data_IF_239064865696
#
_entry.id   IF_239064865696
#
_cell.length_a   1.000
_cell.length_b   1.000
_cell.length_c   1.000
_cell.angle_alpha   90.00
_cell.angle_beta   90.00
_cell.angle_gamma   90.00
#
_symmetry.space_group_name_H-M   'P 1'
#
loop_
_entity.id
_entity.type
_entity.pdbx_description
1 polymer ?
#
# COMPACT_ATOMS: atom_id res chain seq x y z
N UNK A 1 13.74 1.88 -18.62
CA UNK A 1 13.27 1.17 -17.67
C UNK A 1 13.81 0.13 -16.80
N UNK A 2 13.29 0.24 -15.55
CA UNK A 2 14.17 -0.93 -14.66
C UNK A 2 13.86 -2.15 -15.19
N UNK A 3 14.79 -3.11 -14.58
CA UNK A 3 14.46 -4.60 -15.24
C UNK A 3 13.35 -5.58 -14.24
N UNK A 4 12.91 -4.55 -13.12
CA UNK A 4 11.69 -4.78 -12.28
C UNK A 4 10.27 -4.79 -13.10
N UNK A 5 10.64 -3.37 -13.42
CA UNK A 5 9.36 -2.86 -14.48
C UNK A 5 9.37 -3.14 -15.81
N UNK A 6 9.98 -4.04 -16.22
CA UNK A 6 10.04 -4.46 -16.98
C UNK A 6 9.26 -6.28 -17.16
N UNK A 7 10.12 -7.19 -16.07
CA UNK A 7 9.40 -8.01 -15.48
C UNK A 7 7.82 -8.16 -15.28
N UNK A 8 7.71 -6.56 -14.32
CA UNK A 8 6.06 -6.38 -14.03
C UNK A 8 5.50 -6.41 -15.52
N UNK A 9 5.60 -6.02 -16.34
CA UNK A 9 4.81 -5.61 -17.64
C UNK A 9 4.85 -7.02 -18.28
N UNK A 10 5.81 -7.64 -18.55
CA UNK A 10 6.15 -9.08 -19.53
C UNK A 10 5.18 -10.21 -18.10
N UNK A 11 5.01 -10.17 -17.24
CA UNK A 11 4.40 -11.27 -16.48
C UNK A 11 2.60 -10.85 -16.51
N UNK A 12 2.28 -12.55 -17.02
CA UNK A 12 0.46 -12.70 -17.44
C UNK A 12 0.55 -12.66 -16.10
N UNK A 13 -0.66 -12.61 -15.38
CA UNK A 13 -1.77 -12.64 -14.39
C UNK A 13 -3.01 -13.50 -14.68
N UNK A 14 -3.19 -14.62 -14.54
CA UNK A 14 -3.94 -15.68 -14.67
C UNK A 14 -5.65 -14.83 -14.60
N UNK A 15 -6.20 -15.41 -14.95
CA UNK A 15 -8.24 -14.76 -14.76
C UNK A 15 -8.05 -14.99 -13.34
N UNK A 16 -9.46 -14.00 -12.77
CA UNK A 16 -9.41 -14.27 -11.59
C UNK A 16 -7.93 -14.02 -9.89
N UNK A 17 -6.88 -13.61 -10.57
CA UNK A 17 -5.75 -13.50 -9.59
C UNK A 17 -5.55 -12.28 -9.70
N UNK A 18 -4.54 -11.92 -8.86
CA UNK A 18 -3.81 -10.67 -9.09
C UNK A 18 -2.22 -10.90 -8.62
N UNK A 19 -1.52 -10.30 -9.76
CA UNK A 19 0.20 -9.79 -9.29
C UNK A 19 0.69 -9.03 -8.29
N UNK A 20 1.38 -9.14 -7.25
CA UNK A 20 1.10 -8.25 -6.38
C UNK A 20 3.17 -8.26 -5.81
N UNK A 21 3.19 -7.07 -5.99
CA UNK A 21 5.16 -6.83 -5.98
C UNK A 21 4.98 -5.69 -4.54
N UNK A 22 5.80 -5.78 -3.43
CA UNK A 22 6.10 -5.39 -2.65
C UNK A 22 7.71 -3.97 -2.66
N UNK A 23 7.24 -3.02 -2.80
CA UNK A 23 8.59 -2.65 -2.72
C UNK A 23 9.33 -1.73 -1.58
N UNK A 24 8.59 -2.19 -0.77
CA UNK A 24 9.09 -1.41 0.78
C UNK A 24 8.20 -0.97 1.58
N UNK A 25 8.29 -0.28 2.77
CA UNK A 25 7.35 0.28 3.21
C UNK A 25 5.92 -0.25 3.54
N UNK A 26 5.09 1.07 2.69
CA UNK A 26 3.50 0.56 2.25
C UNK A 26 3.70 0.26 0.37
N UNK A 27 4.73 0.31 0.12
CA UNK A 27 4.45 0.40 -1.39
C UNK A 27 4.03 -0.60 -1.94
N UNK A 28 3.37 -0.98 -2.66
CA UNK A 28 3.04 -2.07 -3.81
C UNK A 28 2.85 -1.73 -5.11
N UNK A 29 2.98 -3.00 -6.05
CA UNK A 29 2.28 -2.87 -7.26
C UNK A 29 1.37 -3.69 -7.44
N UNK A 30 -0.12 -3.95 -7.91
CA UNK A 30 -0.89 -4.69 -8.21
C UNK A 30 -0.98 -4.96 -10.04
N UNK A 31 -0.95 -5.69 -10.60
CA UNK A 31 -1.55 -5.98 -11.86
C UNK A 31 -2.38 -7.32 -11.96
N UNK A 32 -3.46 -6.43 -12.73
CA UNK A 32 -4.50 -7.48 -13.30
C UNK A 32 -4.26 -8.59 -14.25
N UNK A 33 -5.34 -9.32 -14.23
CA UNK A 33 -5.38 -10.10 -15.93
C UNK A 33 -5.42 -9.55 -16.79
N UNK A 34 -6.22 -8.90 -16.80
CA UNK A 34 -6.65 -7.36 -17.90
C UNK A 34 -5.14 -6.46 -18.59
N UNK A 35 -3.85 -6.32 -17.50
CA UNK A 35 -3.12 -6.05 -17.52
C UNK A 35 -2.94 -4.58 -16.74
N UNK A 36 -3.69 -4.11 -16.63
CA UNK A 36 -3.87 -3.02 -15.32
C UNK A 36 -2.93 -2.86 -14.56
N UNK A 37 -2.27 -1.88 -14.57
CA UNK A 37 -1.05 -1.48 -13.69
C UNK A 37 -1.82 -0.55 -12.55
N UNK A 38 -1.34 -0.66 -10.95
CA UNK A 38 -1.81 0.50 -10.17
C UNK A 38 -0.81 0.19 -9.09
N UNK A 39 -0.03 1.32 -9.15
CA UNK A 39 0.99 1.45 -7.64
C UNK A 39 0.31 2.05 -6.00
N UNK A 40 0.74 1.39 -5.33
CA UNK A 40 0.36 1.83 -3.78
C UNK A 40 1.29 2.50 -3.57
N UNK A 41 1.41 3.83 -2.86
CA UNK A 41 2.40 4.15 -1.89
C UNK A 41 3.66 4.03 -2.39
N UNK A 42 3.89 4.23 -3.52
CA UNK A 42 5.58 3.77 -4.13
C UNK A 42 6.44 5.12 -3.31
N UNK A 43 6.99 4.67 -2.34
CA UNK A 43 8.42 5.48 -1.46
C UNK A 43 9.27 5.03 -2.37
N UNK A 44 9.98 5.71 -3.66
CA UNK A 44 10.61 5.16 -4.81
C UNK A 44 11.83 6.32 -4.21
N UNK A 45 12.01 7.01 -3.06
CA UNK A 45 13.17 7.89 -2.78
C UNK A 45 13.84 7.71 -2.11
N UNK A 46 14.83 8.87 -1.52
CA UNK A 46 14.99 8.73 0.29
C UNK A 46 14.67 10.49 0.97
N UNK A 47 13.14 10.74 0.78
CA UNK A 47 12.74 12.01 0.77
C UNK A 47 12.51 12.29 2.40
N UNK A 48 12.41 11.16 3.16
CA UNK A 48 12.37 11.70 4.84
C UNK A 48 13.85 11.17 5.02
N UNK A 49 14.73 11.70 4.23
CA UNK A 49 16.09 11.63 4.76
C UNK A 49 16.47 13.04 4.76
N UNK A 50 16.83 14.17 5.44
CA UNK A 50 17.40 13.93 7.13
C UNK A 50 16.07 14.16 8.19
N UNK A 51 15.80 13.39 8.83
CA UNK A 51 14.18 13.69 9.43
C UNK A 51 14.39 14.80 10.30
N UNK A 52 13.57 15.55 10.69
CA UNK A 52 13.66 17.26 11.39
C UNK A 52 13.44 16.83 13.07
N UNK A 53 13.10 15.16 13.02
CA UNK A 53 13.26 15.01 14.80
C UNK A 53 14.62 14.14 15.20
N UNK A 54 15.45 14.36 14.89
CA UNK A 54 16.77 13.50 14.94
C UNK A 54 16.63 12.02 14.94
N UNK A 55 15.73 11.55 14.08
CA UNK A 55 15.14 9.71 13.90
C UNK A 55 15.90 9.83 12.48
N UNK A 56 16.42 8.38 12.67
CA UNK A 56 17.02 7.37 11.67
C UNK A 56 16.32 7.30 10.19
N UNK A 57 15.61 7.75 9.84
CA UNK A 57 14.72 7.54 9.03
C UNK A 57 15.48 7.49 7.31
N UNK A 58 16.81 7.29 7.62
CA UNK A 58 17.36 6.88 5.93
C UNK A 58 17.21 5.29 5.76
N UNK A 59 17.17 5.24 4.21
CA UNK A 59 16.36 3.87 3.63
C UNK A 59 17.26 3.28 3.98
N UNK A 60 16.67 2.36 4.51
CA UNK A 60 17.52 0.58 4.87
C UNK A 60 17.22 -0.24 3.26
N UNK A 61 16.11 -0.26 2.67
CA UNK A 61 15.72 -0.98 1.77
C UNK A 61 16.41 -0.62 0.40
N UNK A 62 16.96 -1.05 -0.68
CA UNK A 62 17.66 -0.43 -2.03
C UNK A 62 16.69 -0.21 -3.14
N UNK A 63 16.76 0.69 -3.26
CA UNK A 63 15.79 1.67 -4.55
C UNK A 63 15.70 0.00 -6.00
N UNK A 64 14.29 -0.02 -5.81
CA UNK A 64 13.66 -1.08 -6.57
C UNK A 64 13.71 -0.78 -7.88
N UNK A 65 13.56 0.53 -7.93
CA UNK A 65 13.39 1.06 -9.69
C UNK A 65 13.92 2.99 -8.96
N UNK A 66 13.94 3.51 -10.39
CA UNK A 66 13.73 5.35 -10.72
C UNK A 66 12.53 5.15 -10.17
N UNK A 67 11.84 6.47 -9.93
CA UNK A 67 10.61 7.16 -9.89
C UNK A 67 9.91 7.38 -11.24
N UNK A 68 10.94 7.51 -12.22
CA UNK A 68 10.86 7.70 -13.62
C UNK A 68 10.49 6.79 -14.41
N UNK A 69 11.17 5.53 -13.48
CA UNK A 69 11.22 4.21 -14.79
C UNK A 69 9.54 3.41 -14.12
N UNK A 70 8.60 4.08 -13.42
CA UNK A 70 7.54 3.51 -12.58
C UNK A 70 6.43 3.54 -13.87
N UNK A 71 5.85 2.51 -14.28
CA UNK A 71 4.89 2.31 -15.75
C UNK A 71 3.58 1.95 -14.74
N UNK A 72 2.58 2.93 -14.22
CA UNK A 72 0.85 2.43 -14.35
C UNK A 72 -0.39 3.44 -14.62
N UNK A 73 -1.22 2.63 -14.58
CA UNK A 73 -2.27 2.70 -15.54
C UNK A 73 -2.84 4.15 -14.11
N UNK A 74 -2.87 3.74 -12.83
CA UNK A 74 -3.32 5.00 -11.46
C UNK A 74 -1.90 4.56 -10.71
N UNK A 75 -1.44 5.53 -9.93
CA UNK A 75 -0.92 5.68 -8.63
C UNK A 75 -1.71 6.41 -7.66
N UNK A 76 -1.67 5.66 -6.50
CA UNK A 76 -2.61 5.41 -5.27
C UNK A 76 -1.94 5.84 -4.21
N UNK A 77 -2.04 7.19 -3.34
CA UNK A 77 -1.96 7.55 -2.12
C UNK A 77 -2.86 7.18 -0.81
N UNK A 78 -2.32 6.19 -0.18
CA UNK A 78 -3.42 5.74 1.16
C UNK A 78 -3.68 7.60 2.10
N UNK A 79 -2.23 8.05 2.23
CA UNK A 79 -2.82 9.48 2.82
C UNK A 79 -1.27 10.40 2.65
N UNK A 80 -1.00 11.45 3.38
CA UNK A 80 -0.21 12.40 2.54
C UNK A 80 1.19 12.61 3.08
N UNK A 81 1.83 11.76 4.24
CA UNK A 81 2.68 11.14 4.79
C UNK A 81 3.57 11.26 3.53
N UNK A 82 4.92 11.56 3.77
CA UNK A 82 6.07 11.40 2.71
C UNK A 82 6.56 10.40 2.64
N UNK A 83 6.61 8.89 2.85
CA UNK A 83 6.84 7.77 2.77
C UNK A 83 5.35 7.15 1.93
N UNK A 84 4.79 7.86 2.28
CA UNK A 84 3.06 7.23 1.20
C UNK A 84 2.94 8.45 0.32
N UNK A 85 2.82 9.33 0.24
CA UNK A 85 2.70 10.70 -1.10
C UNK A 85 3.98 11.35 -1.11
N UNK A 86 5.17 10.36 -1.10
CA UNK A 86 6.77 11.38 -1.41
C UNK A 86 6.45 12.31 -2.49
N UNK A 87 6.51 13.14 -2.48
CA UNK A 87 6.66 14.68 -3.25
C UNK A 87 7.96 14.21 -4.22
N UNK A 88 8.98 13.78 -4.25
CA UNK A 88 10.54 13.26 -4.79
C UNK A 88 9.99 12.16 -6.21
N UNK A 89 9.04 11.01 -5.39
CA UNK A 89 8.48 10.12 -6.69
C UNK A 89 7.14 10.61 -7.12
N UNK A 90 6.67 11.50 -6.75
CA UNK A 90 4.77 11.82 -7.36
C UNK A 90 5.73 12.74 -8.53
N UNK A 91 6.89 13.33 -8.29
CA UNK A 91 6.94 14.66 -9.13
C UNK A 91 7.86 14.29 -10.52
N UNK A 92 8.23 13.23 -10.20
CA UNK A 92 9.69 12.29 -11.26
C UNK A 92 8.21 11.80 -12.15
N UNK A 93 7.21 10.69 -11.49
CA UNK A 93 6.48 10.01 -11.92
C UNK A 93 5.54 11.36 -12.87
N UNK A 94 5.10 12.09 -12.48
CA UNK A 94 4.59 13.17 -13.03
C UNK A 94 5.06 13.55 -14.13
N UNK A 95 6.16 14.12 -13.94
CA UNK A 95 7.44 14.26 -15.02
C UNK A 95 7.15 13.58 -16.54
N UNK A 96 7.43 11.99 -16.21
CA UNK A 96 8.06 10.86 -16.92
C UNK A 96 6.49 10.71 -17.76
N UNK A 97 5.82 11.43 -17.38
CA UNK A 97 3.80 10.94 -18.50
C UNK A 97 3.88 9.27 -18.48
N UNK A 98 4.38 8.31 -17.55
CA UNK A 98 4.42 6.90 -17.59
C UNK A 98 3.34 6.76 -16.47
N UNK A 99 2.84 7.49 -15.57
CA UNK A 99 1.63 7.32 -14.71
C UNK A 99 0.46 8.03 -15.27
N UNK A 100 -0.27 7.06 -15.93
CA UNK A 100 -1.59 7.99 -16.36
C UNK A 100 -2.45 9.19 -15.09
N UNK A 101 -2.80 8.12 -14.03
CA UNK A 101 -3.73 8.94 -12.64
C UNK A 101 -3.35 8.74 -11.88
N UNK A 102 -3.23 9.50 -10.91
CA UNK A 102 -3.03 10.04 -9.92
C UNK A 102 -4.48 10.30 -8.77
N UNK A 103 -4.64 9.11 -7.49
CA UNK A 103 -5.47 9.22 -6.88
C UNK A 103 -5.56 9.27 -5.05
N UNK A 104 -6.07 10.17 -4.28
CA UNK A 104 -5.70 9.91 -2.94
C UNK A 104 -6.77 11.04 -2.04
N UNK A 105 -7.09 10.59 -1.16
CA UNK A 105 -7.98 11.27 -0.20
C UNK A 105 -7.24 12.97 -0.43
N UNK A 106 -8.15 13.45 0.72
CA UNK A 106 -8.11 15.14 0.69
C UNK A 106 -6.80 15.50 0.50
N UNK A 107 -5.94 15.66 1.75
CA UNK A 107 -4.90 15.77 2.13
C UNK A 107 -4.12 15.82 1.00
N UNK A 108 -3.79 14.53 0.39
CA UNK A 108 -2.99 13.88 -0.57
C UNK A 108 -2.99 15.03 -1.76
N UNK A 109 -4.32 15.66 -2.36
CA UNK A 109 -4.01 16.53 -3.55
C UNK A 109 -3.64 17.78 -3.29
N UNK A 110 -2.99 18.01 -1.90
CA UNK A 110 -2.03 19.48 -1.58
C UNK A 110 -1.09 18.80 -2.71
N UNK A 111 -0.50 17.24 -1.31
CA UNK A 111 1.00 16.98 -2.18
C UNK A 111 1.26 16.62 -3.52
N UNK A 112 -0.35 16.06 -4.55
CA UNK A 112 0.00 16.42 -6.13
C UNK A 112 0.18 17.69 -6.54
N UNK A 113 -0.42 18.80 -5.76
CA UNK A 113 -0.52 19.73 -6.99
C UNK A 113 1.51 20.32 -6.73
N UNK A 114 1.83 20.36 -5.46
CA UNK A 114 3.29 20.60 -5.28
C UNK A 114 3.93 20.09 -6.01
N UNK A 115 3.53 18.87 -6.46
CA UNK A 115 4.23 17.76 -6.99
C UNK A 115 4.59 18.00 -8.65
N UNK A 116 3.45 18.84 -8.96
CA UNK A 116 3.88 19.16 -10.06
C UNK A 116 2.66 18.14 -11.00
N UNK A 117 1.97 17.57 -10.11
CA UNK A 117 0.45 17.00 -11.00
C UNK A 117 -0.30 17.46 -11.71
N UNK A 118 -0.74 17.23 -12.94
CA UNK A 118 -2.11 17.99 -13.20
C UNK A 118 -3.47 17.71 -13.10
N UNK A 119 -4.36 18.92 -12.75
CA UNK A 119 -5.44 18.79 -11.98
C UNK A 119 -6.18 17.42 -12.91
N UNK A 120 -6.15 17.47 -14.09
CA UNK A 120 -6.47 16.73 -14.71
C UNK A 120 -6.41 15.14 -14.87
N UNK A 121 -5.43 15.33 -14.11
CA UNK A 121 -4.60 13.62 -13.73
C UNK A 121 -4.77 13.64 -12.68
N UNK A 122 -5.42 14.38 -11.48
CA UNK A 122 -5.70 14.47 -10.25
C UNK A 122 -7.07 13.65 -9.41
N UNK A 123 -7.32 12.40 -9.22
CA UNK A 123 -8.60 12.31 -8.64
C UNK A 123 -8.69 11.88 -6.68
N UNK A 124 -9.84 12.56 -6.58
CA UNK A 124 -10.17 12.75 -5.15
C UNK A 124 -10.78 10.97 -4.43
N UNK A 125 -10.33 10.69 -3.78
CA UNK A 125 -11.13 9.66 -3.52
C UNK A 125 -11.19 9.37 -1.97
N UNK A 126 -12.40 9.03 -0.98
CA UNK A 126 -12.89 8.45 -0.12
C UNK A 126 -13.21 7.09 0.74
N UNK A 127 -13.50 6.91 1.83
CA UNK A 127 -14.36 5.25 2.61
C UNK A 127 -15.52 5.13 1.50
N UNK A 128 -15.42 4.09 0.66
CA UNK A 128 -16.56 3.45 0.35
C UNK A 128 -16.87 3.67 -1.26
N UNK A 129 -16.10 4.82 -1.75
CA UNK A 129 -15.89 5.42 -2.88
C UNK A 129 -14.81 3.73 -3.84
N UNK A 130 -15.91 3.90 -4.98
CA UNK A 130 -15.23 2.76 -5.96
C UNK A 130 -14.57 3.59 -6.84
N UNK A 131 -13.93 2.98 -7.38
CA UNK A 131 -12.75 3.08 -8.85
C UNK A 131 -12.68 2.15 -9.29
N UNK A 132 -13.02 2.46 -10.24
CA UNK A 132 -12.84 1.44 -11.71
C UNK A 132 -11.43 1.82 -12.82
N UNK A 133 -10.92 0.67 -12.64
CA UNK A 133 -9.70 0.87 -13.68
C UNK A 133 -9.41 -0.38 -14.80
N UNK A 134 -10.11 -0.28 -15.89
CA UNK A 134 -10.32 -1.67 -16.57
C UNK A 134 -11.18 -2.90 -16.07
N UNK A 135 -10.40 -4.07 -15.63
CA UNK A 135 -10.89 -5.21 -14.57
C UNK A 135 -10.64 -4.89 -13.66
N UNK A 136 -9.68 -3.76 -13.01
CA UNK A 136 -9.51 -3.75 -12.07
C UNK A 136 -10.57 -2.59 -10.75
N UNK A 137 -11.05 -3.29 -9.85
CA UNK A 137 -12.30 -2.19 -8.69
C UNK A 137 -11.42 -1.92 -7.30
N UNK A 138 -10.79 -0.36 -7.33
CA UNK A 138 -10.19 -0.23 -6.15
C UNK A 138 -11.64 0.30 -5.31
N UNK A 139 -11.55 -0.03 -4.12
CA UNK A 139 -12.88 0.64 -2.84
C UNK A 139 -12.05 0.96 -2.21
N UNK A 140 -12.26 2.51 -1.35
CA UNK A 140 -11.89 2.85 -0.53
C UNK A 140 -12.10 2.39 0.68
N UNK A 141 -11.68 2.62 1.73
CA UNK A 141 -12.10 1.58 3.18
C UNK A 141 -11.39 2.83 4.56
N UNK A 142 -12.22 3.02 5.40
CA UNK A 142 -11.67 3.58 6.57
C UNK A 142 -10.07 2.87 7.43
N UNK A 143 -9.49 4.21 7.70
CA UNK A 143 -8.50 4.06 8.26
C UNK A 143 -8.15 5.13 9.60
N UNK A 144 -8.21 4.87 10.70
CA UNK A 144 -8.20 5.63 11.87
C UNK A 144 -6.73 6.65 11.35
N UNK A 145 -6.67 7.41 11.72
CA UNK A 145 -5.43 8.82 11.36
C UNK A 145 -4.53 8.46 12.39
N UNK A 146 -3.05 8.40 12.16
CA UNK A 146 -2.13 7.73 13.19
C UNK A 146 -1.63 9.40 13.73
N UNK A 147 -2.04 10.42 13.33
CA UNK A 147 -1.68 11.78 13.80
C UNK A 147 -2.95 12.94 13.59
N UNK A 148 -2.38 14.11 14.15
CA UNK A 148 -3.42 14.94 13.62
C UNK A 148 -3.09 16.19 11.79
N UNK A 149 -1.81 15.72 11.26
CA UNK A 149 -1.64 16.33 10.76
C UNK A 149 -2.31 16.26 8.76
N UNK A 150 -2.59 14.82 8.85
CA UNK A 150 -3.61 14.07 8.04
C UNK A 150 -4.85 13.50 8.52
N UNK A 151 -5.84 13.97 8.29
CA UNK A 151 -7.21 13.47 9.11
C UNK A 151 -7.96 12.67 7.91
N UNK A 152 -7.26 12.33 6.85
CA UNK A 152 -7.57 11.52 5.62
C UNK A 152 -7.04 10.37 5.51
N UNK A 153 -6.65 9.75 6.08
CA UNK A 153 -6.05 8.38 6.30
C UNK A 153 -7.55 7.43 5.69
N UNK A 154 -6.75 6.51 4.65
CA UNK A 154 -7.40 5.31 4.24
C UNK A 154 -6.99 4.04 4.16
N UNK A 155 -6.92 3.01 3.28
CA UNK A 155 -7.15 1.96 2.79
C UNK A 155 -7.70 1.95 1.37
N UNK A 156 -7.27 0.40 0.94
CA UNK A 156 -7.95 0.29 -0.41
C UNK A 156 -8.24 -1.47 -0.23
N UNK A 157 -9.55 -1.77 -0.79
CA UNK A 157 -9.70 -3.15 -1.20
C UNK A 157 -9.35 -3.15 -2.98
N UNK A 158 -8.69 -4.05 -3.16
CA UNK A 158 -8.48 -4.34 -4.97
C UNK A 158 -9.23 -5.43 -5.31
N UNK A 159 -9.71 -5.57 -6.14
CA UNK A 159 -10.24 -6.66 -6.69
C UNK A 159 -10.23 -7.20 -8.04
N UNK A 160 -9.69 -8.22 -8.70
CA UNK A 160 -9.81 -8.25 -10.43
C UNK A 160 -11.07 -9.39 -10.71
N UNK A 161 -12.21 -9.04 -10.98
CA UNK A 161 -13.26 -9.71 -11.43
C UNK A 161 -13.80 -10.42 -10.45
N UNK A 162 -13.81 -11.63 -10.41
CA UNK A 162 -14.45 -12.01 -8.93
C UNK A 162 -13.65 -13.25 -8.40
N UNK A 163 -12.45 -12.51 -8.43
CA UNK A 163 -10.76 -13.18 -7.61
C UNK A 163 -11.02 -12.31 -6.46
N UNK A 164 -9.99 -12.51 -5.38
CA UNK A 164 -9.73 -12.62 -4.58
C UNK A 164 -9.63 -10.85 -3.86
N UNK A 165 -9.99 -10.57 -2.75
CA UNK A 165 -10.56 -9.43 -2.24
C UNK A 165 -9.02 -9.02 -1.30
N UNK A 166 -8.08 -8.20 -1.98
CA UNK A 166 -6.71 -7.92 -1.50
C UNK A 166 -7.11 -6.07 -0.94
N UNK A 167 -6.82 -6.20 0.68
CA UNK A 167 -6.75 -5.51 1.28
C UNK A 167 -5.54 -4.55 1.92
N UNK A 168 -5.17 -3.68 1.33
CA UNK A 168 -4.13 -2.60 1.88
C UNK A 168 -4.73 -1.80 2.37
N UNK A 169 -4.37 -1.52 3.50
CA UNK A 169 -4.70 -0.92 4.77
C UNK A 169 -4.48 0.34 5.08
N UNK A 170 -2.93 0.72 4.39
CA UNK A 170 -2.55 1.56 4.31
C UNK A 170 -1.99 2.02 5.70
N UNK A 171 -1.47 3.18 6.57
CA UNK A 171 -1.28 3.56 7.65
C UNK A 171 -2.64 3.53 8.61
N UNK A 172 -2.59 3.13 10.00
CA UNK A 172 -3.81 3.23 10.64
C UNK A 172 -3.54 2.81 12.11
N UNK A 173 -4.17 3.31 13.00
CA UNK A 173 -4.29 3.55 14.38
C UNK A 173 -5.58 2.25 14.82
N UNK A 174 -5.12 1.21 15.63
CA UNK A 174 -6.04 0.38 16.57
C UNK A 174 -7.41 1.23 16.66
N UNK A 175 -8.77 0.86 16.14
CA UNK A 175 -9.87 0.78 16.83
C UNK A 175 -10.85 -0.15 16.42
N UNK A 176 -12.10 -0.70 17.30
CA UNK A 176 -13.01 -1.69 16.73
C UNK A 176 -13.95 -0.98 15.14
N UNK A 177 -13.56 -0.14 15.08
CA UNK A 177 -14.32 0.75 13.85
C UNK A 177 -13.55 0.39 12.24
N UNK A 178 -12.27 -0.13 12.73
CA UNK A 178 -11.41 -0.13 11.59
C UNK A 178 -11.72 -1.96 11.29
N UNK A 179 -12.14 -2.55 12.51
CA UNK A 179 -12.13 -4.28 12.01
C UNK A 179 -13.58 -4.44 11.75
N UNK A 180 -14.58 -3.82 11.77
CA UNK A 180 -16.11 -3.74 11.50
C UNK A 180 -16.22 -3.32 10.11
N UNK A 181 -15.43 -1.97 9.88
CA UNK A 181 -15.30 -1.51 8.71
C UNK A 181 -15.05 -2.63 7.36
N UNK A 182 -13.65 -2.91 7.67
CA UNK A 182 -13.00 -4.15 7.10
C UNK A 182 -13.81 -5.14 7.22
N UNK A 183 -14.29 -5.65 7.75
CA UNK A 183 -15.27 -6.61 7.71
C UNK A 183 -16.38 -6.52 6.32
N UNK A 184 -17.07 -5.31 6.73
CA UNK A 184 -17.71 -5.45 5.18
C UNK A 184 -17.64 -5.63 3.71
N UNK A 185 -16.09 -5.43 4.09
CA UNK A 185 -15.36 -5.63 2.61
C UNK A 185 -15.11 -7.41 2.58
N UNK A 186 -15.13 -7.99 3.13
CA UNK A 186 -14.69 -9.46 3.48
C UNK A 186 -13.51 -9.67 2.79
N UNK A 187 -12.82 -9.19 2.72
CA UNK A 187 -10.85 -9.48 2.36
C UNK A 187 -10.59 -10.95 2.85
N UNK A 188 -9.61 -10.94 1.10
CA UNK A 188 -9.12 -12.37 1.38
C UNK A 188 -7.92 -12.51 1.81
N UNK A 189 -7.11 -11.72 1.48
CA UNK A 189 -5.53 -10.90 1.80
C UNK A 189 -5.51 -9.57 2.39
N UNK A 190 -4.58 -9.33 3.47
CA UNK A 190 -4.35 -8.01 4.00
C UNK A 190 -3.30 -8.25 4.40
N UNK A 191 -2.60 -6.70 3.79
CA UNK A 191 -1.71 -6.39 3.48
C UNK A 191 -1.67 -4.87 4.80
N UNK A 192 -0.67 -5.18 6.23
CA UNK A 192 -1.40 -4.41 7.50
C UNK A 192 0.53 -3.97 7.71
N UNK A 193 0.47 -2.70 8.05
CA UNK A 193 1.57 -2.40 8.78
C UNK A 193 1.78 -3.04 10.15
N UNK A 194 2.93 -3.38 10.70
CA UNK A 194 3.42 -3.35 11.67
C UNK A 194 4.28 -3.30 12.53
N UNK A 195 4.66 -2.10 12.42
CA UNK A 195 5.68 -1.62 12.58
C UNK A 195 5.47 -0.58 14.22
N UNK A 196 3.90 -0.25 14.69
CA UNK A 196 4.17 0.03 15.70
C UNK A 196 4.46 1.23 16.64
N UNK A 197 5.08 1.74 15.46
CA UNK A 197 5.65 3.17 15.75
C UNK A 197 4.54 4.26 15.00
N UNK A 198 4.90 5.27 15.65
CA UNK A 198 3.66 6.52 14.96
C UNK A 198 2.42 6.34 15.19
N UNK A 199 1.90 5.94 15.97
CA UNK A 199 0.81 5.23 16.68
C UNK A 199 -0.07 4.52 15.10
N UNK A 200 0.97 3.66 14.50
CA UNK A 200 0.22 2.28 13.69
C UNK A 200 0.10 1.37 14.24
N UNK A 201 -0.58 0.71 13.92
CA UNK A 201 -0.70 -1.44 14.51
C UNK A 201 0.61 -1.61 14.48
N UNK A 202 0.73 -2.20 15.93
CA UNK A 202 1.35 -3.17 16.10
C UNK A 202 1.75 -4.64 15.37
N UNK A 203 2.48 -5.59 15.38
CA UNK A 203 1.98 -6.64 14.93
C UNK A 203 1.61 -7.54 15.54
N UNK A 204 0.68 -6.95 17.31
CA UNK A 204 -0.62 -7.52 17.83
C UNK A 204 -1.88 -7.34 17.20
N UNK A 205 -1.84 -6.20 17.27
CA UNK A 205 -3.18 -5.40 16.64
C UNK A 205 -3.11 -5.80 15.67
N UNK A 206 -2.46 -6.19 14.58
CA UNK A 206 -2.36 -6.53 13.03
C UNK A 206 -2.98 -7.65 13.01
N UNK A 207 -2.49 -8.62 13.75
CA UNK A 207 -2.39 -9.99 14.25
C UNK A 207 -4.39 -9.98 14.64
N UNK A 208 -4.92 -8.87 15.24
CA UNK A 208 -6.09 -9.25 16.16
C UNK A 208 -6.82 -8.71 14.64
N UNK A 209 -6.72 -7.57 14.34
CA UNK A 209 -7.57 -7.36 13.07
C UNK A 209 -7.87 -8.27 11.63
N UNK A 210 -6.68 -9.21 11.38
CA UNK A 210 -6.40 -9.66 10.25
C UNK A 210 -7.71 -11.21 11.08
N UNK A 211 -7.29 -11.29 12.61
CA UNK A 211 -8.27 -12.55 13.13
C UNK A 211 -9.78 -12.48 12.73
N UNK A 212 -9.89 -10.84 13.08
CA UNK A 212 -11.46 -10.11 13.03
C UNK A 212 -12.37 -9.83 12.05
N UNK A 213 -11.17 -10.07 10.66
CA UNK A 213 -11.85 -9.68 9.64
C UNK A 213 -11.93 -11.10 8.99
N UNK A 214 -11.29 -12.19 9.50
CA UNK A 214 -11.46 -13.44 8.72
C UNK A 214 -10.81 -13.79 7.34
N UNK A 215 -9.60 -13.20 7.39
CA UNK A 215 -8.95 -13.38 6.01
C UNK A 215 -8.32 -14.31 6.24
N UNK A 216 -7.71 -14.99 5.27
CA UNK A 216 -6.92 -16.29 4.58
C UNK A 216 -5.89 -16.22 4.76
N UNK A 217 -5.24 -14.45 4.00
CA UNK A 217 -3.50 -14.38 4.33
C UNK A 217 -3.51 -12.89 4.67
N UNK A 218 -2.44 -12.78 5.57
CA UNK A 218 -1.93 -11.78 6.60
C UNK A 218 -0.42 -11.57 5.55
N UNK A 219 -0.22 -10.82 4.85
CA UNK A 219 1.27 -10.13 4.33
C UNK A 219 1.43 -8.93 5.05
N UNK A 220 2.83 -9.10 6.13
CA UNK A 220 3.22 -7.63 6.90
C UNK A 220 4.00 -6.71 5.98
N UNK A 221 3.77 -5.03 6.11
CA UNK A 221 4.29 -4.36 5.17
C UNK A 221 4.64 -2.82 6.68
N UNK A 222 5.23 -2.13 6.03
CA UNK A 222 6.06 -1.06 7.14
C UNK A 222 6.65 -1.15 7.99
N UNK A 223 7.43 -2.27 7.82
CA UNK A 223 8.56 -2.86 8.71
C UNK A 223 10.26 -2.77 8.90
N UNK A 224 10.29 -2.39 7.23
CA UNK A 224 11.90 -2.23 6.84
C UNK A 224 12.34 -1.36 6.61
N UNK A 225 11.77 -0.64 6.29
CA UNK A 225 12.27 1.07 5.11
C UNK A 225 13.45 1.93 6.64
N UNK A 226 13.18 1.68 7.66
CA UNK A 226 13.63 3.06 8.51
C UNK A 226 13.92 2.31 9.64
N UNK A 227 15.29 1.88 10.08
CA UNK A 227 16.10 1.74 11.33
C UNK A 227 15.21 2.37 12.31
N UNK A 228 14.62 3.62 12.70
CA UNK A 228 14.04 3.97 14.01
C UNK A 228 12.12 3.60 13.78
N UNK A 229 11.77 2.71 12.54
CA UNK A 229 10.93 2.86 12.81
C UNK A 229 10.64 0.96 12.05
N UNK A 230 11.34 0.36 12.22
CA UNK A 230 11.37 -1.16 11.86
C UNK A 230 10.68 -1.78 13.01
N UNK A 231 10.39 -3.14 12.75
CA UNK A 231 9.71 -4.45 13.29
C UNK A 231 10.23 -5.73 12.49
N UNK A 232 10.92 -6.58 13.01
CA UNK A 232 11.11 -7.90 12.41
C UNK A 232 9.57 -8.63 11.84
N UNK A 233 9.31 -9.48 10.58
CA UNK A 233 8.20 -9.57 9.71
C UNK A 233 7.87 -10.37 10.67
N UNK A 234 8.27 -11.16 10.94
CA UNK A 234 8.12 -12.70 11.39
C UNK A 234 7.45 -12.44 12.87
N UNK A 235 7.35 -11.19 13.33
CA UNK A 235 6.85 -11.11 14.92
C UNK A 235 4.92 -11.22 14.25
N UNK A 236 4.47 -10.87 13.23
CA UNK A 236 3.05 -10.83 12.49
C UNK A 236 2.83 -12.25 12.61
N UNK A 237 3.89 -13.22 12.05
CA UNK A 237 3.46 -14.72 11.94
C UNK A 237 3.24 -14.76 13.54
N UNK A 238 4.07 -14.79 14.53
CA UNK A 238 4.09 -15.43 16.16
C UNK A 238 2.96 -14.52 16.81
N UNK A 239 2.30 -13.28 16.17
CA UNK A 239 0.95 -12.91 17.12
C UNK A 239 0.01 -13.62 16.31
N UNK A 240 -0.05 -13.98 15.21
CA UNK A 240 -1.10 -15.02 14.42
C UNK A 240 -1.16 -16.11 14.95
N UNK A 241 -0.30 -16.96 15.29
CA UNK A 241 -0.54 -18.18 15.94
C UNK A 241 -0.96 -18.19 17.36
N UNK A 242 -0.70 -17.03 18.26
CA UNK A 242 -1.00 -16.83 19.82
C UNK A 242 -2.45 -16.21 19.44
N UNK A 243 -2.79 -15.65 19.28
CA UNK A 243 -3.67 -15.10 18.92
C UNK A 243 -4.99 -16.32 18.26
N UNK A 244 -4.82 -17.34 17.59
CA UNK A 244 -5.79 -18.43 16.65
C UNK A 244 -6.00 -17.87 15.58
N UNK A 245 -5.29 -16.68 15.07
CA UNK A 245 -5.71 -16.46 13.20
C UNK A 245 -5.67 -17.58 12.94
N UNK A 246 -7.00 -17.85 11.71
CA UNK A 246 -6.72 -18.67 10.60
C UNK A 246 -6.11 -18.63 9.14
N UNK A 247 -5.43 -17.32 9.77
CA UNK A 247 -4.73 -16.45 7.91
C UNK A 247 -3.16 -17.11 8.06
N UNK A 248 -2.96 -17.89 6.30
CA UNK A 248 -1.74 -18.24 6.47
C UNK A 248 -0.57 -16.60 6.49
N UNK A 249 0.52 -16.82 7.10
CA UNK A 249 1.29 -15.47 6.86
C UNK A 249 2.44 -15.83 5.52
N UNK A 250 2.48 -14.82 5.18
CA UNK A 250 3.25 -14.71 3.98
C UNK A 250 4.21 -13.20 4.08
N UNK A 251 5.53 -13.65 3.73
CA UNK A 251 7.09 -12.60 3.83
C UNK A 251 6.39 -12.02 2.63
N UNK A 252 6.88 -10.62 2.13
CA UNK A 252 6.78 -10.19 1.04
C UNK A 252 8.52 -9.91 0.71
N UNK A 253 8.99 -10.56 -0.26
CA UNK A 253 10.55 -10.19 -0.88
C UNK A 253 10.45 -8.98 -1.62
N UNK A 254 10.79 -7.94 -1.99
CA UNK A 254 11.16 -7.16 -2.46
C UNK A 254 11.26 -7.10 -3.86
N UNK A 255 10.21 -6.89 -4.64
CA UNK A 255 10.29 -6.49 -5.76
C UNK A 255 10.13 -8.25 -6.30
N UNK A 256 9.77 -9.16 -5.95
CA UNK A 256 9.40 -10.62 -6.26
C UNK A 256 7.79 -10.27 -6.27
N UNK A 257 7.27 -11.31 -7.54
CA UNK A 257 6.12 -11.82 -7.67
C UNK A 257 5.47 -12.22 -6.33
N UNK A 258 4.15 -11.72 -6.06
CA UNK A 258 3.34 -12.67 -5.26
C UNK A 258 2.03 -13.11 -6.09
N UNK A 259 2.09 -14.05 -6.16
CA UNK A 259 0.59 -14.08 -6.68
C UNK A 259 -0.75 -14.25 -6.05
N UNK A 260 -1.92 -14.12 -6.13
CA UNK A 260 -2.80 -13.76 -5.25
C UNK A 260 -4.08 -14.71 -5.87
N UNK A 261 -4.24 -15.48 -5.40
CA UNK A 261 -5.36 -16.94 -6.09
C UNK A 261 -6.24 -16.88 -5.22
N UNK A 262 -7.71 -17.47 -6.07
CA UNK A 262 -8.83 -17.71 -5.02
C UNK A 262 -9.24 -18.58 -4.14
#
# INVERSE_FOLDING_TARGET
MSALMEQIRETRVEKDCLGLWYLGQNGWIVKSPGGKVVAVDPYLSNGCHPSRRGLDLDRQVPLPMAPEDLVADLLVCTHSHNDHADPLTLAACACSGRVRGFLGPGDTQVVFAQAGVPETRRGLTWPNLVTEIGDLRLTGTFALPTDSGDLTHMGFVIQAGRGPKLWITGDTAWCDLLAEAGLKHLPDVVCVPINGGYANLSHWEAAELVRRVGARQAIPCHWDMFRDNACPPHMLRASLTVKGARAAYREPVHGELMLIEP
#
